data_IF_027261250839
#
_entry.id   IF_027261250839
#
_cell.length_a   1.000
_cell.length_b   1.000
_cell.length_c   1.000
_cell.angle_alpha   90.00
_cell.angle_beta   90.00
_cell.angle_gamma   90.00
#
_symmetry.space_group_name_H-M   'P 1'
#
loop_
_entity.id
_entity.type
_entity.pdbx_description
1 polymer ?
2 polymer ?
3 water ?
#
# COMPACT_ATOMS: atom_id res chain seq x y z
N UNK A 3 -22.79 10.74 -13.02
CA UNK A 3 -21.36 10.74 -12.79
C UNK A 3 -20.80 9.31 -12.76
N UNK A 4 -21.66 8.35 -12.45
CA UNK A 4 -21.26 6.95 -12.42
C UNK A 4 -20.84 6.46 -13.80
N UNK A 5 -21.51 6.96 -14.83
CA UNK A 5 -21.23 6.56 -16.19
C UNK A 5 -19.88 7.06 -16.69
N UNK A 6 -19.51 8.28 -16.33
CA UNK A 6 -18.20 8.80 -16.71
C UNK A 6 -17.10 8.06 -15.97
N UNK A 7 -17.36 7.67 -14.72
CA UNK A 7 -16.41 6.89 -13.94
C UNK A 7 -16.05 5.62 -14.67
N UNK A 8 -17.06 4.94 -15.21
CA UNK A 8 -16.83 3.71 -15.95
C UNK A 8 -15.99 3.96 -17.19
N UNK A 9 -16.13 5.13 -17.79
CA UNK A 9 -15.43 5.46 -19.02
C UNK A 9 -13.97 5.84 -18.74
N UNK A 10 -13.74 6.57 -17.66
CA UNK A 10 -12.38 6.99 -17.33
C UNK A 10 -11.58 5.79 -16.86
N UNK A 11 -12.21 4.95 -16.04
CA UNK A 11 -11.73 3.59 -15.82
C UNK A 11 -11.90 2.91 -17.17
N UNK A 12 -11.24 1.77 -17.39
CA UNK A 12 -11.27 1.10 -18.70
C UNK A 12 -10.38 1.84 -19.72
N UNK A 13 -10.66 3.12 -19.95
CA UNK A 13 -9.78 3.91 -20.81
C UNK A 13 -8.40 4.00 -20.16
N UNK A 14 -8.37 4.27 -18.86
CA UNK A 14 -7.11 4.24 -18.12
C UNK A 14 -6.48 2.86 -18.23
N UNK A 15 -7.30 1.83 -18.06
CA UNK A 15 -6.86 0.45 -18.16
C UNK A 15 -6.25 0.16 -19.55
N UNK A 16 -7.00 0.49 -20.60
CA UNK A 16 -6.56 0.20 -21.97
C UNK A 16 -5.33 1.01 -22.36
N UNK A 17 -5.24 2.23 -21.84
CA UNK A 17 -4.05 3.06 -22.08
C UNK A 17 -2.84 2.47 -21.38
N UNK A 18 -3.05 1.93 -20.18
CA UNK A 18 -1.95 1.36 -19.40
C UNK A 18 -1.42 0.08 -20.04
N UNK A 19 -2.32 -0.65 -20.71
CA UNK A 19 -1.94 -1.89 -21.39
C UNK A 19 -0.98 -1.62 -22.53
N UNK A 20 -0.92 -0.37 -22.99
CA UNK A 20 -0.05 0.04 -24.09
C UNK A 20 1.02 1.02 -23.60
N UNK A 21 1.31 0.97 -22.30
CA UNK A 21 2.36 1.79 -21.71
C UNK A 21 2.03 3.27 -21.64
N UNK A 22 0.75 3.61 -21.81
CA UNK A 22 0.29 4.99 -21.76
C UNK A 22 -0.45 5.26 -20.46
N UNK A 23 -0.81 6.51 -20.23
CA UNK A 23 -1.45 6.90 -18.98
C UNK A 23 -2.54 7.95 -19.19
N UNK A 24 -3.72 7.69 -18.62
CA UNK A 24 -4.85 8.61 -18.72
C UNK A 24 -4.52 9.96 -18.09
N UNK A 25 -4.01 9.90 -16.87
CA UNK A 25 -3.55 11.05 -16.14
C UNK A 25 -2.41 10.55 -15.26
N UNK A 26 -1.56 11.43 -14.74
CA UNK A 26 -0.50 10.95 -13.86
C UNK A 26 -0.94 11.15 -12.41
N UNK A 27 -2.22 10.85 -12.21
CA UNK A 27 -2.76 10.34 -10.96
C UNK A 27 -3.02 8.86 -11.20
N UNK A 28 -3.34 8.52 -12.45
CA UNK A 28 -3.58 7.14 -12.84
C UNK A 28 -2.27 6.35 -12.91
N UNK A 29 -1.17 7.03 -13.21
CA UNK A 29 0.14 6.39 -13.25
C UNK A 29 0.62 6.09 -11.84
N UNK A 30 0.23 6.96 -10.90
CA UNK A 30 0.52 6.72 -9.48
C UNK A 30 -0.21 5.48 -9.02
N UNK A 31 -1.50 5.41 -9.33
CA UNK A 31 -2.31 4.25 -8.96
C UNK A 31 -1.75 2.99 -9.58
N UNK A 32 -1.32 3.08 -10.84
CA UNK A 32 -0.75 1.94 -11.56
C UNK A 32 0.56 1.49 -10.92
N UNK A 33 1.47 2.43 -10.74
CA UNK A 33 2.79 2.13 -10.19
C UNK A 33 2.68 1.52 -8.80
N UNK A 34 1.68 1.96 -8.04
CA UNK A 34 1.50 1.49 -6.67
C UNK A 34 0.90 0.08 -6.66
N UNK A 35 0.09 -0.23 -7.66
CA UNK A 35 -0.47 -1.57 -7.79
C UNK A 35 0.66 -2.57 -8.09
N UNK A 36 1.53 -2.20 -9.01
CA UNK A 36 2.65 -3.04 -9.41
C UNK A 36 3.64 -3.21 -8.27
N UNK A 37 3.94 -2.10 -7.59
CA UNK A 37 4.87 -2.12 -6.47
C UNK A 37 4.38 -3.06 -5.38
N UNK A 38 3.09 -3.01 -5.10
CA UNK A 38 2.48 -3.88 -4.10
C UNK A 38 2.57 -5.34 -4.49
N UNK A 39 2.50 -5.62 -5.78
CA UNK A 39 2.60 -6.99 -6.27
C UNK A 39 4.03 -7.51 -6.08
N UNK A 40 5.00 -6.66 -6.36
CA UNK A 40 6.41 -7.04 -6.23
C UNK A 40 6.81 -7.15 -4.76
N UNK A 41 6.30 -6.25 -3.93
CA UNK A 41 6.58 -6.27 -2.51
C UNK A 41 6.05 -7.56 -1.88
N UNK A 42 4.78 -7.85 -2.16
CA UNK A 42 4.13 -9.04 -1.62
C UNK A 42 4.81 -10.31 -2.11
N UNK A 43 5.57 -10.21 -3.20
CA UNK A 43 6.31 -11.34 -3.74
C UNK A 43 7.61 -11.54 -2.97
N UNK A 44 8.42 -10.49 -2.90
CA UNK A 44 9.73 -10.59 -2.23
C UNK A 44 9.56 -10.75 -0.72
N UNK A 45 8.39 -10.41 -0.21
CA UNK A 45 8.06 -10.65 1.20
C UNK A 45 7.74 -12.12 1.39
N UNK A 46 7.12 -12.72 0.38
CA UNK A 46 6.71 -14.11 0.46
C UNK A 46 7.90 -15.06 0.39
N UNK A 47 8.84 -14.77 -0.51
CA UNK A 47 10.00 -15.64 -0.71
C UNK A 47 10.96 -15.54 0.47
N UNK A 48 11.11 -14.34 1.01
CA UNK A 48 12.04 -14.10 2.10
C UNK A 48 11.50 -14.62 3.43
N UNK A 49 10.18 -14.53 3.61
CA UNK A 49 9.53 -14.96 4.85
C UNK A 49 8.34 -15.85 4.51
N UNK A 50 7.17 -15.52 5.04
CA UNK A 50 5.93 -16.22 4.70
C UNK A 50 5.02 -15.27 3.93
N UNK A 51 3.92 -15.82 3.40
CA UNK A 51 2.91 -14.98 2.75
C UNK A 51 2.35 -14.01 3.78
N UNK A 52 2.32 -12.73 3.42
CA UNK A 52 1.93 -11.67 4.33
C UNK A 52 0.53 -11.87 4.90
N UNK A 53 -0.38 -12.37 4.08
CA UNK A 53 -1.76 -12.54 4.49
C UNK A 53 -1.92 -13.70 5.47
N UNK A 54 -1.13 -14.75 5.28
CA UNK A 54 -1.18 -15.92 6.16
C UNK A 54 -0.70 -15.56 7.56
N UNK A 55 0.27 -14.66 7.63
CA UNK A 55 0.83 -14.23 8.90
C UNK A 55 -0.20 -13.47 9.74
N UNK A 56 -1.24 -12.95 9.10
CA UNK A 56 -2.26 -12.19 9.80
C UNK A 56 -3.24 -13.10 10.52
N UNK A 57 -3.44 -12.83 11.81
CA UNK A 57 -4.41 -13.55 12.62
C UNK A 57 -5.10 -12.55 13.55
N UNK A 58 -6.18 -11.95 13.07
CA UNK A 58 -6.83 -10.86 13.77
C UNK A 58 -7.83 -11.31 14.83
N UNK A 59 -7.50 -11.01 16.07
CA UNK A 59 -8.42 -11.24 17.18
C UNK A 59 -9.60 -10.27 17.03
N UNK A 60 -10.82 -10.73 17.36
CA UNK A 60 -11.97 -9.83 17.22
C UNK A 60 -11.89 -8.59 18.10
N UNK A 61 -12.21 -7.43 17.53
CA UNK A 61 -12.23 -6.18 18.27
C UNK A 61 -10.84 -5.71 18.68
N UNK A 62 -9.83 -6.09 17.91
CA UNK A 62 -8.46 -5.66 18.15
C UNK A 62 -7.77 -5.26 16.85
N UNK A 63 -8.56 -5.08 15.79
CA UNK A 63 -8.01 -4.83 14.47
C UNK A 63 -7.34 -3.46 14.36
N UNK A 64 -7.93 -2.46 15.01
CA UNK A 64 -7.37 -1.12 15.00
C UNK A 64 -6.03 -1.10 15.71
N UNK A 65 -5.99 -1.69 16.90
CA UNK A 65 -4.77 -1.74 17.69
C UNK A 65 -3.69 -2.49 16.93
N UNK A 66 -4.07 -3.59 16.29
CA UNK A 66 -3.13 -4.38 15.49
C UNK A 66 -2.58 -3.53 14.35
N UNK A 67 -3.47 -2.81 13.68
CA UNK A 67 -3.10 -1.96 12.56
C UNK A 67 -2.16 -0.84 12.99
N UNK A 68 -2.55 -0.09 14.01
CA UNK A 68 -1.77 1.06 14.46
C UNK A 68 -0.41 0.65 15.01
N UNK A 69 -0.32 -0.54 15.57
CA UNK A 69 0.94 -1.01 16.16
C UNK A 69 2.00 -1.23 15.08
N UNK A 70 1.63 -1.98 14.05
CA UNK A 70 2.54 -2.31 12.96
C UNK A 70 2.95 -1.05 12.19
N UNK A 71 1.98 -0.18 11.92
CA UNK A 71 2.23 1.03 11.15
C UNK A 71 3.13 1.99 11.92
N UNK A 72 2.82 2.21 13.20
CA UNK A 72 3.61 3.13 14.01
C UNK A 72 5.04 2.63 14.17
N UNK A 73 5.22 1.30 14.17
CA UNK A 73 6.54 0.70 14.26
C UNK A 73 7.28 0.78 12.93
N UNK A 74 6.54 0.65 11.83
CA UNK A 74 7.11 0.69 10.49
C UNK A 74 7.80 2.02 10.21
N UNK A 75 7.20 3.12 10.68
CA UNK A 75 7.71 4.46 10.41
C UNK A 75 8.30 5.10 11.66
N UNK A 76 8.67 4.28 12.65
CA UNK A 76 9.14 4.78 13.93
C UNK A 76 10.35 5.69 13.80
N UNK A 77 11.30 5.29 12.96
CA UNK A 77 12.58 6.00 12.84
C UNK A 77 12.74 6.74 11.52
N UNK A 78 11.75 6.63 10.63
CA UNK A 78 11.81 7.34 9.37
C UNK A 78 10.79 6.89 8.34
N UNK A 79 10.76 7.59 7.20
CA UNK A 79 9.86 7.27 6.09
C UNK A 79 10.64 7.17 4.79
N UNK A 80 10.27 6.20 3.97
CA UNK A 80 10.79 6.10 2.61
C UNK A 80 9.75 5.43 1.72
N UNK A 81 9.98 5.47 0.41
CA UNK A 81 9.01 4.94 -0.55
C UNK A 81 8.75 3.46 -0.34
N UNK A 82 9.82 2.69 -0.13
CA UNK A 82 9.69 1.25 0.06
C UNK A 82 8.83 0.90 1.27
N UNK A 83 8.87 1.76 2.28
CA UNK A 83 8.06 1.55 3.48
C UNK A 83 6.60 1.92 3.22
N UNK A 84 6.38 2.96 2.44
CA UNK A 84 5.03 3.35 2.07
C UNK A 84 4.38 2.23 1.26
N UNK A 85 5.19 1.56 0.44
CA UNK A 85 4.70 0.39 -0.29
C UNK A 85 4.27 -0.70 0.70
N UNK A 86 5.10 -0.94 1.71
CA UNK A 86 4.78 -1.91 2.75
C UNK A 86 3.49 -1.54 3.46
N UNK A 87 3.30 -0.24 3.70
CA UNK A 87 2.11 0.28 4.35
C UNK A 87 0.84 -0.09 3.57
N UNK A 88 0.87 0.08 2.25
CA UNK A 88 -0.29 -0.25 1.41
C UNK A 88 -0.53 -1.76 1.36
N UNK A 89 0.52 -2.52 1.14
CA UNK A 89 0.42 -3.98 1.04
C UNK A 89 -0.13 -4.58 2.32
N UNK A 90 0.38 -4.12 3.47
CA UNK A 90 -0.09 -4.62 4.75
C UNK A 90 -1.57 -4.33 4.96
N UNK A 91 -1.98 -3.12 4.59
CA UNK A 91 -3.38 -2.75 4.65
C UNK A 91 -4.22 -3.61 3.72
N UNK A 92 -3.69 -3.88 2.53
CA UNK A 92 -4.35 -4.75 1.57
C UNK A 92 -4.49 -6.17 2.09
N UNK A 93 -3.44 -6.67 2.71
CA UNK A 93 -3.45 -8.02 3.27
C UNK A 93 -4.47 -8.12 4.40
N UNK A 94 -4.66 -7.02 5.11
CA UNK A 94 -5.57 -6.98 6.24
C UNK A 94 -7.03 -6.99 5.79
N UNK A 95 -7.32 -6.31 4.67
CA UNK A 95 -8.65 -6.34 4.08
C UNK A 95 -8.97 -7.72 3.52
N UNK A 96 -7.95 -8.38 2.98
CA UNK A 96 -8.11 -9.73 2.44
C UNK A 96 -8.20 -10.77 3.55
N UNK A 97 -7.50 -10.53 4.67
CA UNK A 97 -7.59 -11.43 5.82
C UNK A 97 -8.95 -11.26 6.48
N UNK A 98 -9.41 -10.03 6.56
CA UNK A 98 -10.82 -9.77 6.81
C UNK A 98 -11.56 -10.28 5.58
N UNK A 99 -12.89 -10.37 5.63
CA UNK A 99 -13.68 -10.98 4.55
C UNK A 99 -13.47 -12.49 4.55
N UNK A 100 -12.22 -12.95 4.51
CA UNK A 100 -11.90 -14.36 4.66
C UNK A 100 -12.52 -14.92 5.94
N UNK A 101 -12.44 -14.15 7.02
CA UNK A 101 -12.99 -14.56 8.30
C UNK A 101 -14.36 -13.94 8.52
N UNK A 102 -15.03 -13.58 7.43
CA UNK A 102 -16.36 -12.99 7.48
C UNK A 102 -16.39 -11.78 8.41
N UNK A 103 -15.51 -10.82 8.15
CA UNK A 103 -15.48 -9.56 8.91
C UNK A 103 -15.41 -8.38 7.94
N UNK A 104 -16.31 -8.37 6.96
CA UNK A 104 -16.30 -7.38 5.88
C UNK A 104 -16.46 -5.95 6.39
N UNK A 105 -17.07 -5.81 7.57
CA UNK A 105 -17.30 -4.50 8.17
C UNK A 105 -16.00 -3.73 8.36
N UNK A 106 -14.90 -4.46 8.55
CA UNK A 106 -13.60 -3.87 8.82
C UNK A 106 -12.98 -3.21 7.59
N UNK A 107 -13.38 -3.66 6.41
CA UNK A 107 -12.76 -3.22 5.17
C UNK A 107 -12.82 -1.70 5.01
N UNK A 108 -13.99 -1.11 5.24
CA UNK A 108 -14.15 0.34 5.13
C UNK A 108 -13.38 1.05 6.25
N UNK A 109 -13.33 0.41 7.41
CA UNK A 109 -12.65 0.99 8.57
C UNK A 109 -11.14 1.04 8.34
N UNK A 110 -10.61 -0.04 7.77
CA UNK A 110 -9.20 -0.11 7.42
C UNK A 110 -8.84 0.97 6.42
N UNK A 111 -9.71 1.17 5.43
CA UNK A 111 -9.49 2.20 4.42
C UNK A 111 -9.41 3.58 5.07
N UNK A 112 -10.25 3.80 6.08
CA UNK A 112 -10.26 5.06 6.80
C UNK A 112 -8.97 5.23 7.62
N UNK A 113 -8.51 4.14 8.24
CA UNK A 113 -7.27 4.19 9.01
C UNK A 113 -6.09 4.50 8.10
N UNK A 114 -6.05 3.87 6.93
CA UNK A 114 -4.98 4.08 5.98
C UNK A 114 -4.96 5.50 5.44
N UNK A 115 -6.12 5.96 4.96
CA UNK A 115 -6.24 7.29 4.39
C UNK A 115 -5.89 8.39 5.40
N UNK A 116 -6.35 8.20 6.63
CA UNK A 116 -6.09 9.17 7.69
C UNK A 116 -4.59 9.24 8.00
N UNK A 117 -3.97 8.08 8.15
CA UNK A 117 -2.55 8.03 8.48
C UNK A 117 -1.72 8.58 7.34
N UNK A 118 -2.15 8.30 6.12
CA UNK A 118 -1.47 8.79 4.93
C UNK A 118 -1.52 10.31 4.89
N UNK A 119 -2.70 10.87 5.16
CA UNK A 119 -2.89 12.31 5.13
C UNK A 119 -2.09 13.07 6.18
N UNK A 120 -2.25 12.64 7.44
CA UNK A 120 -1.69 13.38 8.57
C UNK A 120 -0.19 13.15 8.73
N UNK A 121 0.26 11.91 8.61
CA UNK A 121 1.62 11.54 8.99
C UNK A 121 2.59 11.37 7.83
N UNK A 122 2.13 10.80 6.72
CA UNK A 122 3.01 10.49 5.59
C UNK A 122 3.07 11.60 4.53
N UNK A 123 1.96 12.32 4.36
CA UNK A 123 1.87 13.34 3.31
C UNK A 123 3.00 14.37 3.40
N UNK A 124 3.24 14.93 4.60
CA UNK A 124 4.30 15.93 4.71
C UNK A 124 5.65 15.45 4.18
N UNK A 125 6.00 14.20 4.47
CA UNK A 125 7.23 13.63 3.96
C UNK A 125 7.19 13.54 2.44
N UNK A 126 6.04 13.10 1.92
CA UNK A 126 5.85 12.92 0.49
C UNK A 126 6.04 14.24 -0.25
N UNK A 127 5.58 15.34 0.34
CA UNK A 127 5.69 16.65 -0.31
C UNK A 127 7.15 17.09 -0.42
N UNK A 128 7.91 16.89 0.64
CA UNK A 128 9.30 17.35 0.70
C UNK A 128 10.18 16.55 -0.26
N UNK A 129 9.79 15.30 -0.52
CA UNK A 129 10.55 14.43 -1.41
C UNK A 129 9.98 14.37 -2.82
N UNK A 130 9.50 15.50 -3.31
CA UNK A 130 9.09 15.65 -4.69
C UNK A 130 7.74 15.04 -5.06
N UNK A 131 6.94 14.73 -4.05
CA UNK A 131 5.59 14.26 -4.28
C UNK A 131 5.49 12.89 -4.91
N UNK A 132 4.26 12.48 -5.24
CA UNK A 132 4.00 11.16 -5.80
C UNK A 132 4.55 10.99 -7.20
N UNK A 133 4.79 12.10 -7.90
CA UNK A 133 5.35 12.05 -9.24
C UNK A 133 6.74 11.41 -9.21
N UNK A 134 7.49 11.69 -8.15
CA UNK A 134 8.82 11.12 -7.98
C UNK A 134 8.75 9.61 -7.82
N UNK A 135 7.76 9.15 -7.07
CA UNK A 135 7.58 7.73 -6.81
C UNK A 135 7.42 6.94 -8.12
N UNK A 136 6.76 7.54 -9.10
CA UNK A 136 6.53 6.87 -10.38
C UNK A 136 7.82 6.72 -11.18
N UNK A 137 8.67 7.74 -11.14
CA UNK A 137 9.96 7.69 -11.84
C UNK A 137 10.81 6.52 -11.37
N UNK A 138 10.85 6.31 -10.06
CA UNK A 138 11.68 5.25 -9.47
C UNK A 138 11.06 3.88 -9.69
N UNK A 139 9.74 3.84 -9.81
CA UNK A 139 9.01 2.61 -10.07
C UNK A 139 8.30 2.67 -11.42
N UNK A 140 9.07 2.68 -12.50
CA UNK A 140 8.52 2.81 -13.84
C UNK A 140 7.95 1.50 -14.36
N UNK B 4 5.95 -9.19 12.12
CA UNK B 4 5.48 -8.62 10.87
C UNK B 4 6.04 -7.22 10.64
N UNK B 5 6.13 -6.44 11.71
CA UNK B 5 6.60 -5.07 11.63
C UNK B 5 8.05 -4.97 11.16
N UNK B 6 8.91 -5.82 11.72
CA UNK B 6 10.32 -5.83 11.37
C UNK B 6 10.51 -6.34 9.95
N UNK B 7 9.70 -7.31 9.56
CA UNK B 7 9.81 -7.92 8.23
C UNK B 7 9.44 -6.91 7.16
N UNK B 8 8.34 -6.19 7.36
CA UNK B 8 7.91 -5.16 6.43
C UNK B 8 8.97 -4.07 6.26
N UNK B 9 9.63 -3.72 7.38
CA UNK B 9 10.69 -2.72 7.37
C UNK B 9 11.89 -3.17 6.53
N UNK B 10 12.10 -4.48 6.49
CA UNK B 10 13.24 -5.02 5.82
C UNK B 10 13.07 -4.90 4.31
N UNK B 11 12.05 -5.56 3.76
CA UNK B 11 11.79 -5.51 2.33
C UNK B 11 11.52 -4.08 1.90
N UNK B 12 10.92 -3.31 2.80
CA UNK B 12 10.70 -1.89 2.56
C UNK B 12 12.02 -1.17 2.35
N UNK B 13 12.98 -1.41 3.24
CA UNK B 13 14.27 -0.74 3.17
C UNK B 13 15.13 -1.30 2.04
N UNK B 14 14.86 -2.55 1.65
CA UNK B 14 15.59 -3.17 0.59
C UNK B 14 15.10 -2.60 -0.73
N UNK B 15 13.80 -2.35 -0.83
CA UNK B 15 13.23 -1.68 -2.00
C UNK B 15 13.84 -0.31 -2.19
N UNK B 16 13.86 0.49 -1.13
CA UNK B 16 14.31 1.86 -1.21
C UNK B 16 15.78 1.95 -1.61
N UNK B 17 16.61 1.09 -1.03
CA UNK B 17 18.04 1.08 -1.34
C UNK B 17 18.29 0.53 -2.74
N UNK B 18 17.34 -0.26 -3.25
CA UNK B 18 17.48 -0.86 -4.57
C UNK B 18 17.50 0.21 -5.66
N UNK B 19 16.71 1.27 -5.46
CA UNK B 19 16.60 2.35 -6.43
C UNK B 19 17.44 3.56 -6.03
#
# INVERSE_FOLDING_TARGET
MSQSNRELVVDFLSYKLSQKGYSWSQMAAVKQALREAGDEFELRYRRAFSDLTSQLHITPGTAYQSFEQVVNELFRDGVNWGRIVAFFSFGGALCVESVDKEMQVLVSRIAAWMATYLNDHLEPWIQENGGWDTFVELYGNNAAAESRKGQER
XIWIAQELRLIGDLFNAYYARR
#
